data_IF_304476377342
#
_entry.id   IF_304476377342
#
_cell.length_a   1.000
_cell.length_b   1.000
_cell.length_c   1.000
_cell.angle_alpha   90.00
_cell.angle_beta   90.00
_cell.angle_gamma   90.00
#
_symmetry.space_group_name_H-M   'P 1'
#
loop_
_entity.id
_entity.type
_entity.pdbx_description
1 polymer ?
#
# COMPACT_ATOMS: atom_id res chain seq x y z
N UNK A 1 6.07 13.07 -11.87
CA UNK A 1 5.65 14.89 -10.94
C UNK A 1 4.97 14.37 -9.81
N UNK A 2 5.40 14.95 -8.58
CA UNK A 2 4.47 14.66 -7.13
C UNK A 2 3.25 14.83 -7.04
N UNK A 3 2.10 14.13 -7.10
CA UNK A 3 0.58 14.83 -7.18
C UNK A 3 0.36 15.03 -5.39
N UNK A 4 1.27 14.67 -4.30
CA UNK A 4 1.07 15.07 -3.12
C UNK A 4 2.64 15.53 -2.66
N UNK A 5 2.92 17.07 -2.27
CA UNK A 5 4.18 17.03 -1.83
C UNK A 5 4.12 17.21 -0.43
N UNK A 6 4.96 16.49 0.91
CA UNK A 6 5.05 17.14 1.92
C UNK A 6 6.34 17.99 2.09
N UNK A 7 6.61 19.12 2.42
CA UNK A 7 7.93 19.57 2.52
C UNK A 7 8.02 20.01 3.88
N UNK A 8 8.75 19.42 4.59
CA UNK A 8 9.64 19.73 6.02
C UNK A 8 8.42 20.24 6.85
N UNK A 9 7.63 19.10 6.95
CA UNK A 9 6.33 18.82 7.83
C UNK A 9 6.68 18.63 9.32
N UNK A 10 6.14 19.57 10.20
CA UNK A 10 6.43 19.26 11.57
C UNK A 10 5.16 19.08 12.50
N UNK A 11 4.52 18.73 13.19
CA UNK A 11 3.53 18.80 13.96
C UNK A 11 3.68 18.06 15.89
N UNK A 12 3.33 18.99 16.32
CA UNK A 12 3.60 18.69 17.90
C UNK A 12 1.88 18.80 18.20
N UNK A 13 1.55 17.86 19.53
CA UNK A 13 0.35 18.01 20.03
C UNK A 13 0.69 18.49 21.96
N UNK A 14 1.38 19.50 22.52
CA UNK A 14 1.32 19.87 23.53
C UNK A 14 3.33 18.99 23.57
N UNK A 15 3.59 18.20 24.56
CA UNK A 15 5.25 17.95 24.08
C UNK A 15 5.30 17.31 23.79
N UNK A 16 4.37 16.35 23.03
CA UNK A 16 4.55 14.97 21.98
C UNK A 16 4.58 15.75 20.51
N UNK A 17 5.85 14.87 20.07
CA UNK A 17 6.35 15.49 18.78
C UNK A 17 6.00 14.34 18.04
N UNK A 18 4.88 14.84 17.20
CA UNK A 18 4.14 13.29 16.20
C UNK A 18 4.95 13.19 14.72
N UNK A 19 5.40 14.77 14.43
CA UNK A 19 6.11 14.30 12.99
C UNK A 19 7.08 15.49 13.46
N UNK A 20 8.58 14.93 12.64
CA UNK A 20 9.59 15.78 12.84
C UNK A 20 10.66 15.89 11.52
N UNK A 21 9.90 17.37 11.17
CA UNK A 21 10.74 17.59 9.18
C UNK A 21 10.72 16.31 8.55
N UNK A 22 9.27 15.74 8.55
CA UNK A 22 8.90 15.14 7.38
C UNK A 22 8.73 15.40 6.03
N UNK A 23 9.80 14.82 5.42
CA UNK A 23 9.46 15.32 3.75
C UNK A 23 8.91 14.12 2.45
N UNK A 24 8.11 13.96 1.96
CA UNK A 24 7.62 13.24 1.35
C UNK A 24 7.00 13.26 -0.04
N UNK A 25 7.15 12.90 -1.32
CA UNK A 25 6.66 13.18 -2.60
C UNK A 25 5.15 11.79 -2.85
N UNK A 26 4.21 12.05 -3.28
CA UNK A 26 3.37 10.80 -3.64
C UNK A 26 3.25 10.62 -5.38
N UNK A 27 3.64 10.15 -6.39
CA UNK A 27 3.42 10.22 -7.13
C UNK A 27 1.93 9.63 -7.83
N UNK A 28 2.03 10.77 -8.81
CA UNK A 28 0.41 10.71 -9.63
C UNK A 28 -0.07 9.41 -9.78
N UNK A 29 -1.47 8.80 -9.82
CA UNK A 29 -1.57 7.77 -10.53
C UNK A 29 -1.12 6.11 -9.91
N UNK A 30 -0.36 6.50 -8.72
CA UNK A 30 -0.31 4.83 -7.98
C UNK A 30 -0.14 4.92 -6.49
N UNK A 31 -0.40 3.76 -6.32
CA UNK A 31 -0.22 3.45 -4.85
C UNK A 31 0.65 3.62 -3.30
N UNK A 32 0.77 4.81 -2.49
CA UNK A 32 1.83 4.86 -2.24
C UNK A 32 1.43 4.08 -0.62
N UNK A 33 2.18 3.20 -0.18
CA UNK A 33 2.08 2.65 1.14
C UNK A 33 2.85 3.69 2.49
N UNK A 34 2.03 3.83 3.29
CA UNK A 34 2.35 4.89 4.59
C UNK A 34 2.36 3.63 5.45
N UNK A 35 3.86 3.59 5.74
CA UNK A 35 4.21 2.41 6.85
C UNK A 35 4.69 3.15 8.20
N UNK A 36 4.70 2.34 9.31
CA UNK A 36 5.02 2.23 10.76
C UNK A 36 4.81 1.83 11.80
N UNK A 37 5.39 1.55 12.60
CA UNK A 37 4.48 1.16 13.62
C UNK A 37 3.23 1.96 14.18
N UNK A 38 2.62 1.80 15.58
CA UNK A 38 1.60 2.31 16.26
C UNK A 38 2.08 3.56 16.60
N UNK A 39 1.56 4.55 16.50
CA UNK A 39 1.86 6.23 17.03
C UNK A 39 3.35 6.96 16.63
N UNK A 40 3.55 6.17 15.35
CA UNK A 40 5.12 6.30 14.38
C UNK A 40 4.36 8.02 13.64
N UNK A 41 3.53 8.49 13.75
CA UNK A 41 3.21 9.60 13.21
C UNK A 41 1.70 9.54 11.96
N UNK A 42 1.86 8.09 11.18
CA UNK A 42 0.92 8.11 9.90
C UNK A 42 -0.40 9.11 9.74
N UNK A 43 -1.00 8.28 10.50
CA UNK A 43 -2.47 8.84 11.00
C UNK A 43 -2.36 10.84 11.14
N UNK A 44 -1.23 11.15 11.84
CA UNK A 44 -0.96 12.84 12.54
C UNK A 44 -0.87 13.49 10.51
N UNK A 45 0.31 12.82 9.70
CA UNK A 45 0.27 13.04 8.47
C UNK A 45 -0.76 12.95 7.44
N UNK A 46 -1.32 11.90 7.52
CA UNK A 46 -2.93 11.44 7.22
C UNK A 46 -4.18 12.82 7.11
N UNK A 47 -4.10 13.60 8.44
CA UNK A 47 -4.71 14.36 8.69
C UNK A 47 -4.55 15.88 8.37
N UNK A 48 -2.89 16.13 8.24
CA UNK A 48 -2.63 17.26 7.46
C UNK A 48 -2.69 17.08 6.15
N UNK A 49 -2.38 16.19 5.36
CA UNK A 49 -2.77 15.80 3.80
C UNK A 49 -4.50 16.31 3.80
N UNK A 50 -5.26 15.43 4.59
CA UNK A 50 -6.92 15.65 4.70
C UNK A 50 -7.18 17.38 5.07
N UNK A 51 -6.23 17.84 5.59
CA UNK A 51 -6.85 19.24 6.13
C UNK A 51 -7.32 19.23 7.50
N UNK A 52 -7.79 18.19 8.27
CA UNK A 52 -7.94 18.26 9.51
C UNK A 52 -7.55 18.69 10.77
N UNK A 53 -6.04 18.85 10.34
CA UNK A 53 -4.95 19.02 11.19
C UNK A 53 -3.97 20.13 10.49
N UNK A 54 -3.72 21.17 11.27
CA UNK A 54 -2.91 21.90 10.54
C UNK A 54 -1.25 21.44 11.12
N UNK A 55 -0.28 21.28 10.17
CA UNK A 55 1.18 21.59 10.56
C UNK A 55 1.86 21.99 11.33
N UNK A 56 2.92 22.92 12.43
CA UNK A 56 3.37 23.22 12.77
C UNK A 56 4.23 24.71 12.22
N UNK A 57 4.85 23.55 11.22
CA UNK A 57 5.64 24.27 9.89
C UNK A 57 5.81 23.50 9.22
N UNK A 58 5.96 23.54 7.74
CA UNK A 58 6.02 22.90 6.35
C UNK A 58 4.79 23.33 5.95
N UNK A 59 4.88 22.58 4.94
CA UNK A 59 3.59 23.10 3.93
C UNK A 59 3.23 21.64 2.72
N UNK A 60 1.75 21.48 2.80
CA UNK A 60 1.45 20.47 1.96
C UNK A 60 1.24 20.55 0.14
N UNK A 61 1.52 20.13 -0.77
CA UNK A 61 0.97 20.94 -1.98
C UNK A 61 0.22 19.47 -2.49
N UNK A 62 -0.91 20.37 -3.54
CA UNK A 62 -1.95 19.16 -3.89
C UNK A 62 -1.90 20.00 -5.51
N UNK A 63 -1.01 19.21 -6.28
CA UNK A 63 -0.58 18.79 -7.73
C UNK A 63 -0.19 20.39 -8.04
N UNK A 64 0.90 20.71 -7.40
CA UNK A 64 1.89 21.60 -7.33
C UNK A 64 2.29 22.62 -6.45
N UNK A 65 0.61 23.04 -5.94
CA UNK A 65 0.47 24.53 -5.50
C UNK A 65 -0.40 24.09 -3.87
N UNK A 66 0.01 24.76 -2.74
CA UNK A 66 -0.45 24.73 -1.42
C UNK A 66 -1.84 23.87 -1.16
N UNK A 67 -2.19 22.90 -0.65
CA UNK A 67 -3.62 22.42 -0.65
C UNK A 67 -4.61 23.76 -0.09
N UNK A 68 -5.65 23.73 -0.18
CA UNK A 68 -6.90 24.34 -0.61
C UNK A 68 -8.16 23.63 0.29
N UNK A 69 -9.31 24.06 0.97
CA UNK A 69 -10.17 23.38 1.75
C UNK A 69 -11.10 22.92 0.42
N UNK A 70 -11.41 23.82 -0.81
CA UNK A 70 -11.85 22.82 -1.99
C UNK A 70 -11.09 21.84 -2.59
N UNK A 71 -9.90 21.26 -2.03
CA UNK A 71 -9.30 20.25 -2.41
C UNK A 71 -9.21 19.04 -1.64
N UNK A 72 -10.18 19.11 -0.83
CA UNK A 72 -10.92 18.34 0.15
C UNK A 72 -12.27 17.73 -0.52
N UNK A 73 -12.74 18.32 -1.10
CA UNK A 73 -13.95 17.71 -2.35
C UNK A 73 -13.31 16.67 -3.22
N UNK A 74 -12.10 16.89 -3.49
CA UNK A 74 -11.62 15.98 -4.43
C UNK A 74 -10.56 14.12 -3.57
N UNK A 75 -10.46 14.51 -2.44
CA UNK A 75 -10.44 13.40 -1.85
C UNK A 75 -11.41 12.53 -0.55
N UNK A 76 -11.44 11.56 -1.20
CA UNK A 76 -11.93 10.54 -0.68
C UNK A 76 -11.02 9.86 0.71
N UNK A 77 -11.33 9.95 1.77
CA UNK A 77 -10.23 9.53 3.73
C UNK A 77 -11.60 8.36 3.83
N UNK A 78 -11.22 7.17 3.86
CA UNK A 78 -11.56 6.47 4.39
C UNK A 78 -10.56 6.02 5.92
N UNK A 79 -10.77 6.39 7.14
CA UNK A 79 -10.59 6.21 8.53
C UNK A 79 -10.58 4.88 9.02
N UNK A 80 -9.39 4.50 9.98
CA UNK A 80 -9.44 2.96 10.64
C UNK A 80 -10.80 3.15 11.47
N UNK A 81 -10.91 4.26 12.15
CA UNK A 81 -12.14 4.14 12.82
C UNK A 81 -13.79 4.41 12.29
N UNK A 82 -14.53 3.91 12.43
CA UNK A 82 -16.29 4.03 11.83
C UNK A 82 -16.54 5.28 11.77
N UNK A 83 -16.47 6.35 10.80
CA UNK A 83 -16.93 7.16 10.38
C UNK A 83 -18.57 8.02 10.04
N UNK A 84 -19.63 6.24 10.25
CA UNK A 84 -20.88 6.05 9.96
C UNK A 84 -21.40 6.45 11.04
N UNK A 85 -22.79 7.36 10.78
CA UNK A 85 -23.90 7.73 11.92
C UNK A 85 -24.84 6.35 11.91
N UNK A 86 -24.37 5.91 13.19
CA UNK A 86 -25.63 4.60 13.85
C UNK A 86 -27.00 4.92 13.39
N UNK A 87 -27.67 5.64 13.98
CA UNK A 87 -29.36 5.70 13.71
C UNK A 87 -29.67 6.33 12.37
N UNK A 88 -28.68 6.39 11.29
CA UNK A 88 -29.10 6.89 9.69
C UNK A 88 -29.36 5.52 9.22
N UNK A 89 -29.98 5.76 8.24
CA UNK A 89 -30.55 4.95 7.09
C UNK A 89 -29.10 4.62 5.98
N UNK A 90 -28.48 3.45 5.55
CA UNK A 90 -27.47 3.32 5.11
C UNK A 90 -27.75 4.44 3.66
N UNK A 91 -29.01 4.48 2.69
CA UNK A 91 -29.27 5.42 1.67
C UNK A 91 -28.96 6.70 2.22
N UNK A 92 -29.44 7.27 3.29
CA UNK A 92 -29.82 8.70 3.20
C UNK A 92 -28.11 8.85 4.02
N UNK A 93 -27.40 7.59 4.67
CA UNK A 93 -25.91 8.89 4.67
C UNK A 93 -25.26 8.87 3.83
N UNK A 94 -25.10 7.63 2.99
CA UNK A 94 -24.67 7.45 1.30
C UNK A 94 -24.63 8.26 0.80
N UNK A 95 -26.21 9.20 0.70
CA UNK A 95 -26.68 10.28 -0.19
C UNK A 95 -26.11 11.55 0.01
N UNK A 96 -25.99 11.87 1.93
CA UNK A 96 -25.62 13.20 2.57
C UNK A 96 -23.97 12.75 2.43
N UNK A 97 -23.40 11.58 2.32
CA UNK A 97 -21.62 12.31 2.35
C UNK A 97 -21.24 12.22 0.84
N UNK A 98 -22.05 11.98 -0.11
CA UNK A 98 -21.67 12.00 -1.62
C UNK A 98 -22.03 13.34 -1.69
N UNK A 99 -23.16 14.17 -1.51
CA UNK A 99 -23.59 15.06 -1.46
C UNK A 99 -22.82 16.47 -0.99
N UNK A 100 -21.97 15.86 0.18
CA UNK A 100 -21.16 16.78 0.54
C UNK A 100 -19.51 17.17 0.02
N UNK A 101 -19.62 16.09 -1.09
CA UNK A 101 -18.31 16.18 -1.98
C UNK A 101 -18.82 16.65 -3.08
N UNK A 102 -19.99 17.54 -3.00
CA UNK A 102 -20.37 18.19 -4.03
C UNK A 102 -21.07 17.54 -5.42
N UNK A 103 -20.94 16.01 -5.39
CA UNK A 103 -21.95 15.76 -6.19
C UNK A 103 -23.62 16.06 -6.05
N UNK A 104 -24.14 16.32 -7.58
CA UNK A 104 -25.73 16.28 -7.46
C UNK A 104 -26.39 15.24 -6.55
N UNK A 105 -27.81 15.47 -6.27
CA UNK A 105 -28.56 14.24 -5.96
C UNK A 105 -28.94 13.06 -6.57
N UNK A 106 -29.09 13.74 -8.03
CA UNK A 106 -29.38 13.10 -9.17
C UNK A 106 -28.41 11.95 -9.25
N UNK A 107 -26.86 12.55 -9.62
CA UNK A 107 -25.51 12.03 -9.79
C UNK A 107 -24.93 11.29 -8.87
N UNK A 108 -25.44 11.45 -7.17
CA UNK A 108 -24.77 10.59 -6.38
C UNK A 108 -26.13 9.42 -6.12
N UNK A 109 -27.15 9.24 -5.99
CA UNK A 109 -28.07 8.68 -6.52
C UNK A 109 -27.84 7.20 -7.56
N UNK A 110 -27.38 7.70 -8.89
CA UNK A 110 -27.09 7.30 -9.77
C UNK A 110 -25.81 6.45 -9.73
N UNK A 111 -24.84 6.91 -8.79
CA UNK A 111 -23.50 6.33 -9.09
C UNK A 111 -23.47 5.30 -7.82
N UNK A 112 -24.38 5.26 -6.44
CA UNK A 112 -24.76 4.67 -5.74
C UNK A 112 -25.70 3.60 -5.81
N UNK A 113 -26.37 3.49 -6.75
CA UNK A 113 -27.02 2.65 -7.02
C UNK A 113 -26.21 1.44 -7.63
N UNK A 114 -25.06 1.83 -8.62
CA UNK A 114 -24.08 1.12 -9.46
C UNK A 114 -22.71 0.54 -8.20
N UNK A 115 -22.52 1.33 -7.64
CA UNK A 115 -21.88 0.55 -5.87
C UNK A 115 -22.60 -0.74 -5.09
N UNK A 116 -23.46 -0.20 -4.89
CA UNK A 116 -24.60 -1.41 -4.51
C UNK A 116 -25.00 -2.59 -5.15
N UNK A 117 -25.55 -2.16 -5.95
CA UNK A 117 -25.40 -3.59 -6.82
C UNK A 117 -24.02 -4.59 -7.17
N UNK A 118 -22.43 -3.53 -7.25
CA UNK A 118 -21.39 -4.07 -7.59
C UNK A 118 -21.06 -4.94 -6.33
N UNK A 119 -21.36 -4.55 -4.71
CA UNK A 119 -21.23 -5.14 -3.73
C UNK A 119 -22.07 -5.70 -3.25
N UNK A 120 -23.47 -5.98 -4.20
CA UNK A 120 -24.31 -6.89 -3.99
C UNK A 120 -25.13 -6.29 -2.43
N UNK A 121 -25.08 -5.50 -1.60
CA UNK A 121 -25.73 -4.70 -0.49
C UNK A 121 -27.16 -4.00 -1.44
N UNK A 122 -27.79 -3.85 -2.38
CA UNK A 122 -28.75 -3.05 -2.93
C UNK A 122 -30.01 -2.85 -2.02
N UNK A 123 -29.82 -4.13 -0.92
CA UNK A 123 -30.91 -4.50 -0.37
C UNK A 123 -30.99 -3.99 1.24
N UNK A 124 -29.28 -3.23 1.23
CA UNK A 124 -29.44 -2.17 2.45
C UNK A 124 -29.49 -0.94 2.30
N UNK A 125 -30.35 0.02 1.42
CA UNK A 125 -30.49 1.04 1.16
C UNK A 125 -31.37 1.45 2.64
N UNK A 126 -32.79 0.60 2.89
CA UNK A 126 -33.03 1.72 4.00
C UNK A 126 -32.39 0.75 5.49
N UNK A 127 -32.12 0.00 5.90
CA UNK A 127 -31.17 -0.55 7.05
C UNK A 127 -30.88 0.48 7.67
N UNK A 128 -31.25 0.76 8.93
CA UNK A 128 -29.64 1.38 9.82
C UNK A 128 -28.67 0.85 9.80
N UNK A 129 -27.40 2.16 9.97
CA UNK A 129 -26.25 1.93 10.23
C UNK A 129 -25.90 0.74 11.48
N UNK A 130 -26.63 0.90 12.46
CA UNK A 130 -26.75 0.04 13.40
C UNK A 130 -26.87 -1.57 13.54
N UNK A 131 -27.28 -1.71 12.54
CA UNK A 131 -27.80 -2.96 12.06
C UNK A 131 -26.85 -3.68 11.10
N UNK A 132 -25.96 -3.18 10.59
CA UNK A 132 -24.59 -3.54 10.43
C UNK A 132 -24.01 -4.44 10.94
N UNK A 133 -23.19 -5.40 10.57
CA UNK A 133 -21.98 -5.82 10.57
C UNK A 133 -20.80 -5.02 10.56
N UNK A 134 -19.61 -5.87 11.68
CA UNK A 134 -18.57 -4.78 11.15
C UNK A 134 -18.67 -4.89 9.28
N UNK A 135 -17.81 -5.74 8.87
CA UNK A 135 -17.69 -5.97 7.51
C UNK A 135 -19.17 -5.73 6.56
N UNK A 136 -20.15 -5.60 6.80
CA UNK A 136 -21.03 -4.97 6.41
C UNK A 136 -21.00 -3.31 6.70
N UNK A 137 -20.71 -2.68 7.79
CA UNK A 137 -20.11 -0.82 7.42
C UNK A 137 -19.13 -0.82 6.91
N UNK A 138 -17.74 -1.56 7.14
CA UNK A 138 -16.52 -1.27 5.99
C UNK A 138 -16.91 -1.43 4.97
N UNK A 139 -18.00 -1.78 3.98
CA UNK A 139 -18.20 -1.77 2.37
C UNK A 139 -18.72 -0.64 2.75
N UNK A 140 -19.56 -0.40 3.30
CA UNK A 140 -20.41 1.05 2.58
C UNK A 140 -20.03 1.99 3.02
N UNK A 141 -19.05 2.08 3.86
CA UNK A 141 -17.82 2.97 4.19
C UNK A 141 -16.98 3.21 3.11
N UNK A 142 -16.48 1.92 2.35
CA UNK A 142 -15.91 1.99 1.80
C UNK A 142 -16.08 3.09 0.32
N UNK A 143 -17.39 2.33 -0.25
CA UNK A 143 -18.65 3.36 -1.23
C UNK A 143 -18.74 4.21 -1.32
N UNK A 144 -18.80 5.17 0.33
CA UNK A 144 -18.92 6.34 0.71
C UNK A 144 -17.98 7.17 0.55
N UNK A 145 -16.53 6.60 0.44
CA UNK A 145 -15.05 7.34 0.14
C UNK A 145 -15.15 7.37 -1.19
N UNK A 146 -15.20 6.39 -2.21
CA UNK A 146 -14.93 6.42 -3.90
C UNK A 146 -16.10 6.92 -4.71
N UNK A 147 -17.30 6.94 -3.92
CA UNK A 147 -18.68 7.35 -4.82
C UNK A 147 -18.75 8.79 -5.83
N UNK A 148 -17.27 10.03 -5.31
CA UNK A 148 -17.59 10.82 -5.93
C UNK A 148 -16.51 11.19 -6.91
N UNK A 149 -15.71 9.72 -7.17
CA UNK A 149 -14.37 9.37 -7.89
C UNK A 149 -13.24 10.49 -7.62
N UNK A 150 -13.11 10.50 -6.66
CA UNK A 150 -11.93 11.41 -5.78
C UNK A 150 -10.43 10.81 -6.74
N UNK A 151 -9.99 12.14 -6.71
CA UNK A 151 -8.20 12.01 -7.52
C UNK A 151 -7.12 11.32 -6.23
N UNK A 152 -7.77 11.72 -5.09
CA UNK A 152 -6.57 11.28 -4.29
C UNK A 152 -7.44 10.15 -3.31
N UNK A 153 -7.35 9.15 -2.53
CA UNK A 153 -7.85 8.28 -1.80
C UNK A 153 -6.86 8.20 -1.15
N UNK A 154 -7.39 8.27 0.24
CA UNK A 154 -6.58 7.87 1.50
C UNK A 154 -7.20 6.96 2.37
N UNK A 155 -6.96 5.60 2.21
CA UNK A 155 -6.81 4.14 2.76
C UNK A 155 -6.46 3.87 4.41
N UNK A 156 -6.86 4.09 5.62
CA UNK A 156 -6.33 4.21 6.44
C UNK A 156 -6.74 2.81 7.04
N UNK A 157 -5.87 1.48 7.26
CA UNK A 157 -6.05 0.03 7.35
C UNK A 157 -7.36 -0.32 6.75
N UNK A 158 -7.81 -0.05 5.34
CA UNK A 158 -8.68 -0.55 4.60
C UNK A 158 -8.88 -1.94 4.71
N UNK A 159 -8.50 -2.77 5.06
CA UNK A 159 -8.46 -4.44 5.17
C UNK A 159 -8.94 -4.54 6.66
N UNK A 160 -8.76 -4.25 7.32
CA UNK A 160 -9.08 -4.23 9.10
C UNK A 160 -10.41 -4.72 9.18
N UNK A 161 -10.71 -6.07 9.67
CA UNK A 161 -11.89 -6.57 10.05
C UNK A 161 -12.69 -6.65 8.83
N UNK A 162 -12.02 -7.34 7.60
CA UNK A 162 -12.75 -7.95 6.70
C UNK A 162 -12.84 -9.73 6.37
N UNK A 163 -12.89 -10.99 6.41
CA UNK A 163 -13.33 -11.75 5.84
C UNK A 163 -12.29 -11.83 4.69
N UNK A 164 -11.38 -13.02 4.40
CA UNK A 164 -10.09 -12.91 2.91
C UNK A 164 -10.89 -12.44 2.05
N UNK A 165 -12.36 -12.91 1.32
CA UNK A 165 -13.32 -12.70 0.28
C UNK A 165 -13.84 -11.27 0.27
N UNK A 166 -13.69 -10.58 1.45
CA UNK A 166 -14.33 -9.16 0.76
C UNK A 166 -12.99 -8.32 1.30
N UNK A 167 -12.05 -8.73 1.62
CA UNK A 167 -10.87 -8.11 2.12
C UNK A 167 -10.38 -8.21 -0.44
N UNK A 168 -10.39 -9.57 -0.87
CA UNK A 168 -10.19 -9.40 -1.66
C UNK A 168 -11.10 -8.03 -2.93
N UNK A 169 -12.03 -8.12 -2.82
CA UNK A 169 -13.01 -7.69 -3.18
C UNK A 169 -12.63 -6.35 -3.14
N UNK A 170 -12.30 -5.73 -2.20
CA UNK A 170 -12.12 -4.23 -2.14
C UNK A 170 -10.45 -4.13 -2.64
N UNK A 171 -9.39 -4.90 -2.56
CA UNK A 171 -8.27 -5.27 -3.02
C UNK A 171 -8.62 -4.76 -4.55
N UNK A 172 -9.37 -5.72 -5.27
CA UNK A 172 -9.28 -5.40 -6.81
C UNK A 172 -9.97 -3.88 -7.25
N UNK A 173 -11.28 -3.46 -6.07
CA UNK A 173 -11.86 -1.83 -6.40
C UNK A 173 -10.90 -1.01 -6.21
N UNK A 174 -9.23 -1.33 -5.46
CA UNK A 174 -8.47 -0.12 -5.35
C UNK A 174 -7.50 -0.20 -6.60
N UNK A 175 -7.04 -1.41 -7.06
CA UNK A 175 -6.49 -1.52 -8.29
C UNK A 175 -7.08 -0.78 -9.61
N UNK A 176 -8.70 -1.30 -9.38
CA UNK A 176 -9.39 -0.93 -10.81
C UNK A 176 -9.69 1.34 -10.88
N UNK A 177 -9.66 1.24 -9.54
CA UNK A 177 -9.37 2.63 -9.27
C UNK A 177 -8.21 3.61 -9.86
N UNK A 178 -7.47 2.79 -9.10
CA UNK A 178 -5.90 3.04 -9.53
C UNK A 178 -5.35 3.35 -11.17
N UNK A 179 -6.23 2.21 -12.06
CA UNK A 179 -6.09 2.29 -13.26
C UNK A 179 -7.00 3.34 -14.05
N UNK A 180 -8.05 3.51 -13.13
CA UNK A 180 -8.61 4.95 -13.70
C UNK A 180 -8.26 6.22 -13.45
N UNK A 181 -6.77 6.06 -12.91
CA UNK A 181 -5.97 7.65 -13.15
C UNK A 181 -5.90 8.28 -11.50
N UNK A 182 -6.95 7.19 -10.53
CA UNK A 182 -6.62 7.60 -9.24
C UNK A 182 -5.16 7.35 -8.27
N UNK A 183 -4.82 8.81 -7.62
CA UNK A 183 -3.77 8.20 -6.74
C UNK A 183 -4.35 7.56 -5.47
N UNK A 184 -3.76 6.95 -4.55
CA UNK A 184 -4.30 6.20 -3.46
C UNK A 184 -2.81 6.26 -2.49
N UNK A 185 -3.29 6.59 -1.04
CA UNK A 185 -1.99 6.79 -0.23
C UNK A 185 -2.90 5.68 0.61
N UNK A 186 -1.82 4.32 0.55
CA UNK A 186 -2.52 2.99 1.96
C UNK A 186 -1.96 3.38 3.06
N UNK A 187 -2.49 3.40 4.25
CA UNK A 187 -1.67 3.26 5.90
C UNK A 187 -2.22 2.02 6.01
N UNK A 188 -1.15 1.23 6.21
CA UNK A 188 -1.73 -0.11 6.69
C UNK A 188 -0.30 -0.62 7.31
N UNK A 189 -0.40 -1.86 8.01
CA UNK A 189 0.79 -2.98 9.14
C UNK A 189 1.06 -4.34 8.09
N UNK A 190 0.15 -4.52 7.57
CA UNK A 190 0.41 -5.62 6.77
C UNK A 190 0.85 -5.34 5.40
N UNK A 191 2.64 -5.94 5.84
CA UNK A 191 3.79 -6.08 4.61
C UNK A 191 3.39 -6.63 3.15
N UNK A 192 2.38 -7.67 3.50
CA UNK A 192 2.27 -8.27 2.51
C UNK A 192 1.08 -8.01 1.63
N UNK A 193 0.11 -7.12 2.13
CA UNK A 193 -0.71 -5.73 0.94
C UNK A 193 0.58 -4.77 0.75
N UNK A 194 1.04 -4.26 0.90
CA UNK A 194 2.29 -3.49 1.00
C UNK A 194 3.06 -3.84 -0.29
N UNK A 195 3.63 -5.56 -0.37
CA UNK A 195 4.53 -6.03 -1.51
C UNK A 195 3.39 -6.09 -2.81
N UNK A 196 1.98 -6.69 -2.54
CA UNK A 196 0.83 -6.49 -3.49
C UNK A 196 0.51 -5.45 -4.02
N UNK A 197 0.18 -4.28 -3.17
CA UNK A 197 -0.55 -3.30 -3.79
C UNK A 197 0.20 -2.02 -4.34
N UNK A 198 1.31 -2.02 -3.50
CA UNK A 198 1.95 -0.60 -3.92
C UNK A 198 3.35 -0.37 -4.52
N UNK A 199 3.14 0.56 -5.33
CA UNK A 199 4.14 1.14 -6.19
C UNK A 199 5.46 1.50 -5.34
N UNK A 200 5.00 2.59 -4.32
CA UNK A 200 6.11 3.15 -3.66
C UNK A 200 5.71 3.37 -1.93
N UNK A 201 6.89 3.79 -1.54
CA UNK A 201 6.51 3.47 0.76
C UNK A 201 7.05 5.04 0.71
N UNK A 202 6.77 4.94 1.81
CA UNK A 202 7.09 6.01 2.95
C UNK A 202 7.21 5.06 4.36
N UNK A 203 8.35 4.73 5.39
CA UNK A 203 8.45 4.43 6.54
C UNK A 203 8.51 5.80 7.36
N UNK A 204 7.72 5.90 8.56
CA UNK A 204 7.89 6.69 9.24
C UNK A 204 7.99 5.63 10.54
N UNK A 205 8.95 5.85 11.15
CA UNK A 205 9.02 5.67 12.68
C UNK A 205 9.59 6.79 13.56
N UNK A 206 9.08 6.94 15.14
CA UNK A 206 9.18 7.64 15.67
C UNK A 206 8.98 9.17 15.20
N UNK A 207 8.72 9.43 14.52
CA UNK A 207 7.74 11.14 13.82
C UNK A 207 9.05 10.78 12.64
N UNK A 208 9.74 10.61 12.48
CA UNK A 208 10.98 10.55 11.41
C UNK A 208 10.57 9.58 10.15
N UNK A 209 11.13 10.12 8.78
CA UNK A 209 11.27 9.71 7.93
C UNK A 209 12.32 8.24 7.94
N UNK A 210 11.79 7.24 7.63
CA UNK A 210 13.13 6.35 8.15
C UNK A 210 13.92 6.07 6.32
N UNK A 211 12.78 5.34 5.39
CA UNK A 211 12.88 5.30 4.14
C UNK A 211 12.18 5.47 3.29
N UNK A 212 11.89 6.45 1.51
CA UNK A 212 11.04 6.10 1.37
C UNK A 212 11.88 5.90 -0.06
N UNK A 213 10.30 5.52 -1.29
CA UNK A 213 10.92 4.58 -2.76
C UNK A 213 10.38 3.61 -2.85
N UNK A 214 10.72 3.53 -4.44
CA UNK A 214 9.69 1.79 -5.16
C UNK A 214 10.08 0.42 -4.06
N UNK A 215 8.52 0.34 -3.84
CA UNK A 215 9.02 -1.10 -3.25
C UNK A 215 9.91 -1.78 -3.67
N UNK A 216 10.20 -2.48 -5.13
CA UNK A 216 11.08 -3.48 -5.53
C UNK A 216 12.70 -2.93 -5.46
N UNK A 217 12.56 -1.62 -5.84
CA UNK A 217 13.96 -0.41 -5.20
C UNK A 217 14.71 -1.55 -3.98
N UNK A 218 13.58 -0.59 -3.23
CA UNK A 218 13.92 -1.37 -1.76
C UNK A 218 14.10 -2.10 -1.07
N UNK A 219 13.50 -3.20 -1.77
CA UNK A 219 13.34 -4.99 -1.58
C UNK A 219 15.08 -5.38 -2.11
N UNK A 220 15.24 -4.52 -3.50
CA UNK A 220 17.18 -4.80 -4.06
C UNK A 220 17.76 -4.08 -3.28
N UNK A 221 17.64 -3.20 -2.55
CA UNK A 221 18.85 -2.31 -1.98
C UNK A 221 18.89 -3.22 -0.88
N UNK A 222 18.20 -4.11 -0.11
CA UNK A 222 17.89 -4.74 1.12
C UNK A 222 18.59 -6.37 0.98
N UNK A 223 18.21 -6.50 -0.61
CA UNK A 223 18.77 -8.09 -0.87
C UNK A 223 20.05 -8.30 -0.65
N UNK A 224 20.70 -9.54 -0.80
CA UNK A 224 21.54 -10.47 -0.64
C UNK A 224 22.04 -11.05 -1.44
N UNK A 225 21.47 -10.41 -3.00
CA UNK A 225 21.66 -10.94 -4.71
C UNK A 225 22.04 -12.64 -4.60
N UNK A 226 20.72 -13.58 -3.24
CA UNK A 226 20.73 -14.50 -3.84
C UNK A 226 19.26 -14.54 -5.02
N UNK A 227 19.76 -15.58 -5.32
CA UNK A 227 18.78 -16.30 -6.78
C UNK A 227 18.06 -18.00 -6.55
N UNK A 228 17.04 -18.24 -6.54
CA UNK A 228 16.48 -19.38 -6.59
C UNK A 228 16.75 -20.23 -8.00
N UNK A 229 16.82 -21.19 -8.29
CA UNK A 229 17.15 -21.74 -9.64
C UNK A 229 16.69 -22.69 -9.51
N UNK A 230 15.42 -23.40 -10.19
CA UNK A 230 14.81 -24.41 -10.26
C UNK A 230 15.56 -25.13 -11.52
N UNK A 231 16.22 -26.76 -11.58
CA UNK A 231 16.76 -26.97 -12.81
C UNK A 231 16.81 -28.67 -12.64
N UNK A 232 16.72 -29.34 -13.54
CA UNK A 232 17.00 -31.35 -13.91
C UNK A 232 18.23 -31.27 -14.28
N UNK A 233 18.64 -32.43 -13.72
CA UNK A 233 19.82 -32.94 -14.21
C UNK A 233 20.42 -34.05 -13.12
N UNK A 234 21.10 -34.92 -13.58
CA UNK A 234 21.85 -36.33 -13.19
C UNK A 234 22.60 -35.86 -11.85
N UNK A 235 23.48 -34.62 -12.15
CA UNK A 235 24.35 -34.37 -10.78
C UNK A 235 23.57 -32.89 -10.39
N UNK A 236 24.28 -32.85 -8.89
CA UNK A 236 23.92 -31.83 -8.29
C UNK A 236 25.11 -30.86 -9.38
N UNK A 237 24.28 -29.30 -9.09
CA UNK A 237 24.69 -27.64 -9.50
C UNK A 237 26.62 -28.25 -8.27
N UNK A 238 27.74 -27.84 -9.25
CA UNK A 238 28.92 -26.92 -8.71
C UNK A 238 29.01 -25.67 -8.88
N UNK A 239 29.20 -24.75 -7.38
CA UNK A 239 29.68 -23.62 -7.46
C UNK A 239 30.83 -23.14 -8.30
N UNK A 240 30.87 -21.85 -8.60
CA UNK A 240 31.48 -21.14 -9.83
C UNK A 240 32.42 -20.15 -8.55
N UNK A 241 33.40 -20.62 -8.17
CA UNK A 241 34.31 -19.21 -7.56
C UNK A 241 34.64 -18.00 -7.92
N UNK A 242 33.91 -16.76 -7.31
CA UNK A 242 34.18 -15.81 -7.87
C UNK A 242 32.66 -15.40 -8.73
N UNK A 243 31.68 -16.36 -8.63
CA UNK A 243 30.32 -16.10 -9.83
C UNK A 243 29.12 -16.24 -8.41
N UNK A 244 29.61 -17.29 -8.09
CA UNK A 244 27.95 -17.54 -7.43
C UNK A 244 28.83 -19.04 -6.42
N UNK A 245 28.27 -19.00 -4.70
CA UNK A 245 28.07 -19.89 -4.06
C UNK A 245 26.40 -20.69 -3.81
N UNK A 246 26.55 -21.92 -3.80
CA UNK A 246 25.17 -22.82 -3.14
C UNK A 246 25.02 -22.65 -1.81
N UNK A 247 24.02 -22.02 -1.23
CA UNK A 247 23.70 -22.10 0.18
C UNK A 247 23.16 -23.32 0.27
N UNK A 248 21.85 -23.72 -0.66
CA UNK A 248 21.23 -24.83 -0.18
C UNK A 248 20.42 -25.17 -2.15
N UNK A 249 20.56 -26.50 -1.94
CA UNK A 249 20.19 -27.43 -3.37
C UNK A 249 19.29 -28.79 -2.39
N UNK A 250 18.50 -28.84 -2.74
CA UNK A 250 17.33 -29.47 -2.27
C UNK A 250 16.54 -30.42 -3.82
N UNK A 251 16.60 -32.10 -3.53
CA UNK A 251 16.47 -32.57 -4.84
C UNK A 251 15.22 -33.30 -4.67
N UNK A 252 13.84 -33.30 -5.67
CA UNK A 252 12.95 -33.92 -5.50
C UNK A 252 12.92 -34.84 -7.12
N UNK A 253 13.00 -36.21 -6.96
CA UNK A 253 13.00 -36.94 -8.14
C UNK A 253 13.58 -36.71 -9.30
N UNK A 254 14.86 -36.38 -9.35
CA UNK A 254 15.65 -35.49 -10.56
C UNK A 254 15.71 -33.72 -10.71
N UNK A 255 14.05 -33.11 -9.65
CA UNK A 255 14.23 -31.78 -9.92
C UNK A 255 15.12 -31.14 -8.95
N UNK A 256 15.99 -30.36 -9.21
CA UNK A 256 16.63 -29.82 -7.98
C UNK A 256 15.90 -27.98 -7.80
N UNK A 257 16.35 -27.94 -6.24
CA UNK A 257 15.84 -26.49 -6.44
C UNK A 257 16.67 -26.01 -5.19
N UNK A 258 17.95 -24.92 -6.08
CA UNK A 258 18.50 -24.60 -5.15
C UNK A 258 18.84 -22.77 -5.27
N UNK A 259 19.23 -22.33 -4.17
CA UNK A 259 19.63 -21.29 -3.42
C UNK A 259 20.87 -20.89 -4.08
N UNK A 260 21.18 -19.80 -4.81
CA UNK A 260 22.33 -19.47 -4.99
C UNK A 260 22.46 -18.37 -4.63
N UNK A 261 23.90 -17.52 -4.10
CA UNK A 261 24.55 -16.51 -3.75
C UNK A 261 25.47 -15.63 -4.23
N UNK A 262 24.75 -14.79 -5.04
CA UNK A 262 25.62 -14.26 -6.38
C UNK A 262 26.81 -13.00 -5.39
N UNK A 263 28.10 -13.32 -5.81
CA UNK A 263 29.15 -12.47 -5.81
C UNK A 263 29.08 -10.82 -6.17
N UNK A 264 27.87 -10.64 -6.82
CA UNK A 264 27.77 -9.29 -6.79
C UNK A 264 26.37 -9.06 -7.35
N UNK A 265 26.00 -7.74 -7.99
CA UNK A 265 24.82 -7.53 -8.38
C UNK A 265 24.96 -7.45 -9.80
N UNK A 266 23.74 -7.94 -10.64
CA UNK A 266 24.09 -7.46 -12.28
C UNK A 266 24.44 -9.10 -12.80
N UNK A 267 25.39 -10.09 -12.17
CA UNK A 267 25.71 -10.87 -12.43
C UNK A 267 24.57 -12.14 -12.74
N UNK A 268 23.62 -11.74 -13.08
CA UNK A 268 22.35 -13.00 -13.13
C UNK A 268 22.89 -13.53 -14.49
N UNK A 269 23.29 -13.18 -15.61
CA UNK A 269 23.80 -13.83 -16.72
C UNK A 269 24.58 -14.67 -17.05
N UNK A 270 25.65 -13.82 -16.57
CA UNK A 270 26.80 -14.60 -15.90
C UNK A 270 26.81 -15.87 -15.48
N UNK A 271 26.02 -16.13 -14.27
CA UNK A 271 25.79 -17.35 -13.35
C UNK A 271 24.73 -18.07 -14.18
N UNK A 272 23.54 -17.56 -15.04
CA UNK A 272 22.60 -18.79 -15.96
C UNK A 272 24.04 -19.52 -16.51
N UNK A 273 24.75 -19.09 -17.81
CA UNK A 273 25.86 -19.04 -18.36
C UNK A 273 26.43 -20.09 -18.27
N UNK A 274 27.50 -20.03 -16.98
CA UNK A 274 27.85 -21.09 -16.17
C UNK A 274 26.86 -22.13 -15.72
N UNK A 275 26.09 -22.02 -15.14
CA UNK A 275 24.87 -23.04 -14.98
C UNK A 275 24.48 -24.00 -16.03
N UNK A 276 24.20 -23.26 -17.27
CA UNK A 276 23.97 -23.85 -18.79
C UNK A 276 24.96 -24.93 -19.06
N UNK A 277 26.21 -24.64 -18.82
CA UNK A 277 27.30 -25.57 -18.84
C UNK A 277 27.94 -27.11 -18.42
N UNK A 278 27.29 -26.70 -17.42
CA UNK A 278 27.24 -27.60 -16.23
C UNK A 278 26.02 -29.20 -16.81
N UNK A 279 25.52 -29.03 -17.86
CA UNK A 279 24.95 -30.02 -18.62
C UNK A 279 23.26 -30.16 -17.85
N UNK A 280 22.78 -29.43 -17.13
CA UNK A 280 21.38 -29.10 -16.58
C UNK A 280 20.44 -28.02 -17.23
N UNK A 281 19.17 -28.68 -17.40
CA UNK A 281 18.27 -27.70 -17.91
C UNK A 281 17.72 -26.88 -16.72
N UNK A 282 17.61 -25.77 -16.71
CA UNK A 282 16.81 -24.80 -16.05
C UNK A 282 15.61 -24.39 -16.73
N UNK A 283 14.61 -24.48 -15.86
CA UNK A 283 13.18 -24.85 -15.24
C UNK A 283 13.05 -23.32 -14.93
N UNK A 284 13.86 -23.09 -13.88
CA UNK A 284 13.64 -21.38 -13.07
C UNK A 284 14.84 -20.96 -12.94
N UNK A 285 14.85 -19.67 -12.97
CA UNK A 285 15.64 -18.41 -12.35
C UNK A 285 14.85 -17.62 -11.92
N UNK A 286 15.33 -17.10 -10.45
CA UNK A 286 14.42 -16.06 -10.21
C UNK A 286 15.12 -15.25 -9.15
N UNK A 287 15.35 -13.97 -9.17
CA UNK A 287 16.05 -13.15 -8.02
C UNK A 287 15.08 -13.30 -6.68
N UNK A 288 15.51 -13.70 -5.45
CA UNK A 288 14.85 -13.61 -3.95
C UNK A 288 14.98 -12.36 -3.47
N UNK A 289 14.43 -11.34 -3.58
CA UNK A 289 14.44 -10.41 -3.01
C UNK A 289 13.80 -10.86 -1.39
N UNK A 290 14.08 -9.89 -0.07
CA UNK A 290 13.26 -10.32 0.92
C UNK A 290 12.20 -9.89 1.22
N UNK A 291 11.76 -10.06 1.90
CA UNK A 291 10.07 -9.47 2.29
C UNK A 291 10.31 -8.43 2.67
N UNK A 292 8.82 -7.35 2.50
CA UNK A 292 9.07 -5.79 3.16
C UNK A 292 9.08 -6.26 4.47
N UNK A 293 8.07 -7.29 5.38
CA UNK A 293 8.33 -7.49 6.69
C UNK A 293 9.90 -7.63 6.99
N UNK A 294 10.40 -8.43 6.58
CA UNK A 294 12.02 -8.77 7.12
C UNK A 294 12.57 -6.95 7.17
N UNK A 295 12.81 -6.38 5.81
CA UNK A 295 13.08 -4.78 6.08
C UNK A 295 12.45 -4.02 7.01
N UNK A 296 11.27 -4.19 6.94
CA UNK A 296 10.50 -3.10 8.24
C UNK A 296 11.12 -3.16 9.59
N UNK A 297 11.28 -4.74 10.05
CA UNK A 297 11.78 -5.19 11.19
C UNK A 297 13.09 -4.75 11.89
N UNK A 298 13.95 -4.84 9.95
CA UNK A 298 15.07 -4.42 10.43
C UNK A 298 15.39 -2.71 10.97
N UNK A 299 14.30 -1.80 9.61
CA UNK A 299 14.65 -0.38 10.31
C UNK A 299 14.25 -0.31 11.13
N UNK A 300 12.72 -0.59 11.88
CA UNK A 300 12.27 -0.24 13.00
C UNK A 300 13.52 -0.80 14.41
N UNK A 301 14.20 -1.69 14.10
CA UNK A 301 14.90 -1.88 14.97
C UNK A 301 16.25 -0.89 15.18
N UNK A 302 16.65 -0.73 13.57
CA UNK A 302 18.00 -0.05 14.30
C UNK A 302 17.64 1.86 14.37
N UNK A 303 16.56 1.74 14.07
CA UNK A 303 16.34 3.28 14.73
C UNK A 303 15.80 3.29 16.28
N UNK A 304 15.20 2.03 16.94
CA UNK A 304 14.69 2.18 18.28
C UNK A 304 15.50 2.92 19.06
#
# INVERSE_FOLDING_TARGET
MAFIECRDVCKNFGEKVALDHVSLDIPKGQIFGLLGPNGAGKTTMIRIINRITIPNSGEVLFDGRPITQKDVEKIGYLPEERGLYRKMEVGDQAMYLAQLKGMSEKDARAELKKWFMKFGIQDWWKKKVEELSKGMAQKVQFITTVVHKPSLMILDEPFSGFDPVNAELIRKEILELKEQGATVILSTHNMESVEELCDNIALINKSHLVITGGVEDIRRRYGNNNVELVYTGETPLEAVPGLFSIISDTNDAGRHTAVLSLAGQGLGNNVLTEVLKQNVVVNSFKELLPRMNDIFIKLVTETA
#
